data_IF_979123016822
#
_entry.id   IF_979123016822
#
_cell.length_a   1.000
_cell.length_b   1.000
_cell.length_c   1.000
_cell.angle_alpha   90.00
_cell.angle_beta   90.00
_cell.angle_gamma   90.00
#
_symmetry.space_group_name_H-M   'P 1'
#
loop_
_entity.id
_entity.type
_entity.pdbx_description
1 polymer ?
#
# COMPACT_ATOMS: atom_id res chain seq x y z
N UNK A 1 15.62 -3.50 7.00
CA UNK A 1 16.64 -2.07 7.80
C UNK A 1 16.84 -3.08 9.46
N UNK A 2 17.65 -2.41 10.25
CA UNK A 2 18.00 -2.56 11.14
C UNK A 2 18.08 -1.20 12.35
N UNK A 3 17.46 -1.77 13.19
CA UNK A 3 18.04 -0.79 14.54
C UNK A 3 19.73 -1.18 15.11
N UNK A 4 20.49 -0.45 15.68
CA UNK A 4 21.68 -0.21 15.92
C UNK A 4 21.36 -0.85 17.54
N UNK A 5 21.60 -1.31 18.67
CA UNK A 5 21.25 -1.27 19.39
C UNK A 5 21.93 -0.64 20.57
N UNK A 6 23.31 -0.27 20.11
CA UNK A 6 24.12 0.69 20.82
C UNK A 6 24.25 2.00 20.79
N UNK A 7 23.51 2.50 19.78
CA UNK A 7 23.09 3.99 19.39
C UNK A 7 21.62 4.29 20.17
N UNK A 8 21.30 2.95 19.87
CA UNK A 8 19.33 3.30 20.35
C UNK A 8 19.37 4.01 21.84
N UNK A 9 18.61 4.66 22.18
CA UNK A 9 18.63 5.59 23.34
C UNK A 9 17.38 5.34 23.96
N UNK A 10 16.02 4.80 23.24
CA UNK A 10 15.13 4.13 23.47
C UNK A 10 13.69 5.62 23.96
N UNK A 11 13.75 6.26 23.15
CA UNK A 11 13.27 7.54 23.07
C UNK A 11 11.76 7.53 22.36
N UNK A 12 11.23 6.26 21.49
CA UNK A 12 10.05 6.10 21.42
C UNK A 12 10.19 6.51 20.14
N UNK A 13 10.52 8.16 19.26
CA UNK A 13 9.72 8.81 18.27
C UNK A 13 9.74 8.14 17.02
N UNK A 14 10.57 6.75 16.50
CA UNK A 14 10.13 5.92 15.74
C UNK A 14 9.37 4.80 15.40
N UNK A 15 8.59 4.74 16.84
CA UNK A 15 7.73 3.62 16.54
C UNK A 15 6.01 4.15 16.09
N UNK A 16 6.04 5.93 16.20
CA UNK A 16 5.07 6.62 15.67
C UNK A 16 5.26 6.85 14.04
N UNK A 17 6.22 6.68 13.54
CA UNK A 17 6.61 7.29 12.43
C UNK A 17 6.47 5.95 11.19
N UNK A 18 6.67 4.70 12.11
CA UNK A 18 6.40 3.60 11.12
C UNK A 18 5.04 3.69 10.83
N UNK A 19 4.34 3.61 9.40
CA UNK A 19 3.30 3.87 9.05
C UNK A 19 2.83 1.95 9.22
N UNK A 20 3.56 1.23 9.01
CA UNK A 20 2.79 -0.46 9.44
C UNK A 20 2.99 -0.99 10.68
N UNK A 21 3.21 0.32 11.89
CA UNK A 21 3.68 -0.15 13.31
C UNK A 21 4.73 -1.15 13.15
N UNK A 22 5.54 -1.63 12.69
CA UNK A 22 6.88 -2.57 12.57
C UNK A 22 7.77 -2.33 13.97
N UNK A 23 7.41 -1.15 14.42
CA UNK A 23 8.95 -0.87 15.06
C UNK A 23 8.15 -0.69 16.88
N UNK A 24 9.04 -1.26 17.68
CA UNK A 24 8.17 -1.38 18.76
C UNK A 24 9.80 -1.34 20.01
N UNK A 25 9.14 -0.88 21.19
CA UNK A 25 9.93 -0.75 22.27
C UNK A 25 10.51 -2.32 22.54
N UNK A 26 11.35 -3.40 22.80
CA UNK A 26 11.39 -4.41 23.16
C UNK A 26 11.14 -4.26 24.87
N UNK A 27 11.05 -5.03 25.46
CA UNK A 27 10.53 -4.93 27.01
C UNK A 27 11.81 -5.41 27.87
N UNK A 28 12.44 -6.82 26.89
CA UNK A 28 13.79 -7.25 27.75
C UNK A 28 14.97 -6.34 27.27
N UNK A 29 15.05 -6.27 26.15
CA UNK A 29 16.35 -5.00 26.15
C UNK A 29 16.36 -3.80 25.95
N UNK A 30 14.89 -3.57 26.20
CA UNK A 30 14.65 -2.15 26.54
C UNK A 30 15.39 -1.17 25.40
N UNK A 31 15.05 -1.38 24.12
CA UNK A 31 16.04 -0.83 22.87
C UNK A 31 14.37 -0.73 22.04
N UNK A 32 14.83 0.10 20.94
CA UNK A 32 13.36 -0.33 19.84
C UNK A 32 13.96 -1.45 18.41
N UNK A 33 13.01 -2.21 18.31
CA UNK A 33 13.06 -3.37 17.93
C UNK A 33 12.28 -3.09 16.56
N UNK A 34 12.53 -4.19 15.56
CA UNK A 34 11.85 -3.88 13.95
C UNK A 34 11.24 -5.24 14.31
N UNK A 35 9.65 -5.77 14.30
CA UNK A 35 9.58 -6.29 13.52
C UNK A 35 9.49 -6.81 12.14
N UNK A 36 10.23 -8.14 11.53
CA UNK A 36 10.80 -8.27 10.43
C UNK A 36 9.83 -8.66 9.37
N UNK A 37 8.47 -9.12 10.15
CA UNK A 37 7.33 -9.44 9.12
C UNK A 37 6.60 -8.51 9.29
N UNK A 38 6.23 -7.90 9.76
CA UNK A 38 5.30 -6.52 9.43
C UNK A 38 6.41 -5.24 8.63
N UNK A 39 7.50 -5.07 8.92
CA UNK A 39 8.90 -4.34 8.07
C UNK A 39 8.71 -4.30 6.52
N UNK A 40 7.65 -3.57 6.08
CA UNK A 40 7.65 -3.68 4.48
C UNK A 40 8.84 -3.13 3.85
N UNK A 41 10.39 -2.40 4.30
CA UNK A 41 11.31 -2.12 3.87
C UNK A 41 11.08 -0.52 3.27
N UNK A 42 9.74 0.49 3.53
CA UNK A 42 9.62 1.35 2.92
C UNK A 42 10.67 2.53 3.45
N UNK A 43 11.46 2.49 4.26
CA UNK A 43 12.92 3.82 4.61
C UNK A 43 11.89 4.71 5.39
N UNK A 44 10.88 4.92 5.76
CA UNK A 44 10.14 6.12 6.30
C UNK A 44 11.07 6.64 7.50
N UNK A 45 11.42 5.57 8.69
CA UNK A 45 12.31 5.95 9.45
C UNK A 45 13.48 6.27 9.10
N UNK A 46 14.08 5.89 8.46
CA UNK A 46 15.77 6.09 8.30
C UNK A 46 15.28 7.24 7.25
N UNK A 47 14.72 7.70 6.22
CA UNK A 47 14.69 8.95 5.39
C UNK A 47 13.59 10.34 6.49
N UNK A 48 13.58 10.02 7.40
CA UNK A 48 13.07 11.37 8.18
C UNK A 48 13.94 11.47 9.39
N UNK A 49 15.20 10.66 9.57
CA UNK A 49 16.60 10.92 10.57
C UNK A 49 16.88 12.49 9.62
N UNK A 50 17.63 13.27 11.04
CA UNK A 50 18.00 14.08 10.82
C UNK A 50 19.79 14.07 10.49
N UNK A 51 20.73 14.80 9.83
CA UNK A 51 22.18 14.61 9.52
C UNK A 51 22.66 14.87 10.78
N UNK A 52 22.27 15.90 11.52
CA UNK A 52 22.96 16.27 13.07
C UNK A 52 22.32 14.92 13.79
N UNK A 53 23.67 14.28 14.06
CA UNK A 53 23.54 13.22 15.17
C UNK A 53 24.16 13.43 16.51
N UNK A 54 23.22 13.31 17.79
CA UNK A 54 23.65 13.34 19.33
C UNK A 54 24.27 11.80 19.66
N UNK A 55 25.45 12.21 20.46
CA UNK A 55 26.23 11.44 21.09
C UNK A 55 25.13 10.54 21.84
N UNK A 56 25.08 8.66 21.77
CA UNK A 56 23.98 8.07 22.51
C UNK A 56 24.04 8.23 24.02
N UNK A 57 25.64 8.30 24.55
CA UNK A 57 25.95 8.35 26.17
C UNK A 57 25.59 9.56 26.46
N UNK A 58 26.15 10.53 26.10
CA UNK A 58 25.18 11.72 26.61
C UNK A 58 23.54 11.68 26.52
N UNK A 59 22.80 11.67 25.73
CA UNK A 59 20.80 11.39 25.28
C UNK A 59 20.94 10.30 26.64
N UNK A 60 21.51 9.32 26.66
CA UNK A 60 21.28 8.60 27.40
C UNK A 60 21.27 8.93 29.39
N UNK A 61 22.76 9.39 29.14
CA UNK A 61 23.03 10.58 30.47
C UNK A 61 21.80 11.26 30.89
N UNK A 62 21.74 12.16 30.12
CA UNK A 62 20.60 13.47 29.65
C UNK A 62 19.18 12.71 30.47
N UNK A 63 18.87 11.70 29.55
CA UNK A 63 17.41 11.11 29.99
C UNK A 63 17.30 10.75 31.18
N UNK A 64 18.63 9.93 31.84
CA UNK A 64 18.27 9.69 33.46
C UNK A 64 18.00 10.61 33.99
N UNK A 65 18.46 11.75 33.89
CA UNK A 65 19.14 12.91 34.82
C UNK A 65 17.39 13.30 34.88
N UNK A 66 16.77 13.62 33.53
CA UNK A 66 15.24 14.61 33.21
C UNK A 66 14.53 13.06 33.61
N UNK A 67 14.39 12.20 33.81
CA UNK A 67 13.61 10.80 34.11
C UNK A 67 13.73 11.01 35.66
N UNK A 68 14.46 11.07 36.49
CA UNK A 68 14.59 11.70 37.83
C UNK A 68 14.35 12.72 38.39
N UNK A 69 14.16 13.50 37.66
CA UNK A 69 13.81 14.55 37.68
C UNK A 69 11.70 14.62 37.33
N UNK A 70 11.19 13.79 36.95
CA UNK A 70 10.38 13.70 36.62
C UNK A 70 9.98 14.24 35.19
N UNK A 71 10.52 14.94 34.58
CA UNK A 71 10.43 15.50 33.25
C UNK A 71 10.61 15.01 32.47
N UNK A 72 9.68 15.23 31.40
CA UNK A 72 9.51 14.81 29.85
C UNK A 72 10.89 15.12 28.91
N UNK A 73 11.58 14.42 28.70
CA UNK A 73 12.23 14.27 27.83
C UNK A 73 12.23 14.04 26.26
N UNK A 74 11.72 15.34 25.21
CA UNK A 74 11.02 14.92 23.95
C UNK A 74 12.53 15.68 23.40
N UNK A 75 13.53 14.58 22.33
CA UNK A 75 14.45 15.21 21.61
C UNK A 75 13.55 15.84 20.51
N UNK A 76 14.03 17.10 19.74
CA UNK A 76 13.45 17.38 18.68
C UNK A 76 13.17 16.76 17.94
N UNK A 77 11.80 16.71 17.07
CA UNK A 77 11.41 16.17 15.87
C UNK A 77 12.51 15.40 15.00
N UNK A 78 13.25 14.62 15.66
CA UNK A 78 13.96 14.09 15.09
C UNK A 78 13.35 12.50 15.11
N UNK A 79 13.20 11.71 13.97
CA UNK A 79 12.91 10.01 13.85
C UNK A 79 13.95 9.46 14.65
N UNK A 80 15.57 9.64 14.95
CA UNK A 80 16.13 9.27 15.29
C UNK A 80 17.27 9.93 15.86
N UNK A 81 17.49 10.63 17.13
CA UNK A 81 18.75 11.83 17.51
C UNK A 81 19.71 11.05 17.64
N UNK A 82 20.08 9.72 17.54
CA UNK A 82 21.24 9.32 17.51
C UNK A 82 21.79 8.16 16.23
N UNK A 83 21.24 8.62 15.15
CA UNK A 83 21.20 7.99 13.87
C UNK A 83 21.45 6.03 14.14
N UNK A 84 20.61 5.77 14.84
CA UNK A 84 20.37 4.27 14.84
C UNK A 84 19.98 3.09 14.28
N UNK A 85 19.07 3.62 12.89
CA UNK A 85 18.52 3.13 12.12
C UNK A 85 19.52 2.63 10.58
N UNK A 86 20.26 1.49 10.45
CA UNK A 86 21.14 1.04 9.40
C UNK A 86 20.79 0.09 8.52
N UNK A 87 20.68 0.43 6.97
CA UNK A 87 19.85 -0.14 6.05
C UNK A 87 20.05 -1.35 6.16
N UNK A 88 19.73 -2.52 5.56
CA UNK A 88 20.40 -3.84 5.72
C UNK A 88 20.62 -4.01 3.31
N UNK A 89 21.70 -4.61 3.17
CA UNK A 89 21.57 -5.12 1.86
C UNK A 89 20.49 -5.92 1.94
N UNK A 90 19.30 -5.86 0.70
CA UNK A 90 18.09 -6.69 0.36
C UNK A 90 18.00 -7.32 -0.49
N UNK A 91 18.62 -9.04 0.19
CA UNK A 91 18.34 -10.07 -1.37
C UNK A 91 17.12 -10.45 -1.79
N UNK A 92 16.73 -11.06 -2.54
CA UNK A 92 15.71 -11.89 -2.98
C UNK A 92 15.19 -12.79 -2.08
N UNK A 93 13.78 -12.61 -1.93
CA UNK A 93 12.79 -12.17 -2.23
C UNK A 93 12.24 -10.78 -1.76
N UNK A 94 12.91 -10.31 -0.79
CA UNK A 94 12.68 -9.28 0.30
C UNK A 94 12.85 -8.40 -0.42
N UNK A 95 13.93 -8.19 -1.50
CA UNK A 95 14.01 -6.66 -1.97
C UNK A 95 12.58 -6.13 -2.76
N UNK A 96 11.80 -6.96 -3.08
CA UNK A 96 10.00 -6.74 -3.60
C UNK A 96 9.23 -6.06 -2.35
N UNK A 97 9.96 -6.15 -0.83
CA UNK A 97 8.95 -4.98 -0.06
C UNK A 97 9.79 -3.48 -0.47
N UNK A 98 10.72 -3.19 -0.59
CA UNK A 98 11.19 -1.65 -0.80
C UNK A 98 10.86 -1.96 -2.03
N UNK A 99 10.72 -2.19 -2.90
CA UNK A 99 9.94 -2.00 -4.38
C UNK A 99 9.22 -1.76 -4.89
N UNK A 100 8.35 -1.98 -3.20
CA UNK A 100 6.67 -1.50 -3.39
C UNK A 100 6.15 -0.39 -2.39
N UNK A 101 7.29 -0.54 -1.72
CA UNK A 101 7.36 0.42 -0.38
C UNK A 101 7.83 1.75 -0.46
N UNK A 102 9.05 1.98 -0.80
CA UNK A 102 10.02 2.98 -1.28
C UNK A 102 9.49 3.75 -1.75
N UNK A 103 9.16 5.04 -2.24
CA UNK A 103 8.70 5.87 -3.22
C UNK A 103 9.94 6.59 -3.82
N UNK A 104 11.17 6.03 -3.42
CA UNK A 104 12.52 6.52 -4.44
C UNK A 104 13.03 5.85 -4.99
N UNK A 105 12.51 4.33 -4.93
CA UNK A 105 12.63 3.07 -5.79
C UNK A 105 11.78 2.72 -6.95
N UNK A 106 12.59 3.25 -8.39
CA UNK A 106 12.05 3.00 -9.74
C UNK A 106 11.64 1.46 -9.60
N UNK A 107 10.36 1.09 -9.93
CA UNK A 107 9.86 -0.06 -10.42
C UNK A 107 10.76 -0.72 -12.10
N UNK A 108 10.78 -1.32 -11.55
CA UNK A 108 11.81 -2.35 -13.19
C UNK A 108 10.77 -2.40 -14.15
N UNK A 109 9.48 -2.69 -14.15
CA UNK A 109 8.68 -3.10 -15.34
C UNK A 109 8.24 -1.78 -15.62
N UNK A 110 8.19 -0.52 -15.06
CA UNK A 110 7.54 0.45 -15.27
C UNK A 110 8.52 1.71 -15.40
N UNK A 111 9.47 1.92 -14.99
CA UNK A 111 10.88 2.50 -14.82
C UNK A 111 10.64 3.75 -14.19
N UNK A 112 9.26 3.73 -13.46
CA UNK A 112 8.89 5.20 -12.74
C UNK A 112 9.16 5.01 -10.99
N UNK A 113 9.43 5.72 -10.64
CA UNK A 113 9.36 5.84 -8.81
C UNK A 113 8.48 6.19 -7.95
N UNK A 114 8.27 5.68 -6.89
CA UNK A 114 6.87 5.33 -6.72
C UNK A 114 6.02 3.41 -6.60
N UNK A 115 4.97 3.81 -6.45
CA UNK A 115 4.12 2.63 -6.28
C UNK A 115 3.84 2.04 -7.61
N UNK A 116 4.16 2.73 -8.63
CA UNK A 116 3.63 2.47 -10.10
C UNK A 116 2.70 3.51 -11.16
N UNK A 117 2.35 2.97 -11.91
CA UNK A 117 1.18 4.01 -12.94
C UNK A 117 0.32 3.86 -12.39
N UNK A 118 -0.53 4.94 -11.96
CA UNK A 118 -2.17 4.62 -11.78
C UNK A 118 -2.65 5.72 -12.88
N UNK A 119 -2.73 5.35 -14.35
CA UNK A 119 -2.72 6.16 -15.25
C UNK A 119 -4.51 5.86 -15.86
N UNK A 120 -5.03 4.42 -15.47
CA UNK A 120 -6.53 4.45 -15.26
C UNK A 120 -7.05 5.20 -14.63
N UNK A 121 -6.47 5.60 -13.36
CA UNK A 121 -7.37 6.91 -12.15
C UNK A 121 -6.70 8.08 -12.60
N UNK A 122 -6.39 8.37 -13.35
CA UNK A 122 -5.82 9.70 -14.03
C UNK A 122 -6.41 10.87 -15.32
N UNK A 123 -5.69 9.71 -16.78
CA UNK A 123 -6.08 10.65 -17.88
C UNK A 123 -6.16 9.62 -19.08
N UNK A 124 -5.82 8.18 -18.65
CA UNK A 124 -5.36 7.30 -19.33
C UNK A 124 -4.91 7.45 -20.93
N UNK A 125 -3.43 8.07 -20.57
CA UNK A 125 -2.47 9.18 -21.75
C UNK A 125 -2.80 7.98 -22.91
N UNK A 126 -1.63 6.79 -22.18
CA UNK A 126 -1.66 5.65 -22.93
C UNK A 126 -2.71 5.07 -23.89
N UNK A 127 -3.61 5.63 -23.48
CA UNK A 127 -4.75 4.65 -24.13
C UNK A 127 -5.14 2.83 -23.96
N UNK A 128 -5.03 2.86 -22.75
CA UNK A 128 -5.33 1.29 -22.04
C UNK A 128 -6.89 0.88 -22.36
N UNK A 129 -7.47 2.10 -22.07
CA UNK A 129 -9.47 1.42 -22.00
C UNK A 129 -9.80 2.14 -23.16
N UNK A 130 -10.41 0.91 -24.10
CA UNK A 130 -10.83 1.99 -25.16
C UNK A 130 -12.26 1.88 -25.21
N UNK A 131 -13.18 2.54 -26.07
CA UNK A 131 -14.23 3.01 -25.88
C UNK A 131 -15.14 1.59 -25.81
N UNK A 132 -16.26 1.36 -25.02
CA UNK A 132 -17.09 -0.05 -25.06
C UNK A 132 -16.12 -0.80 -23.34
N UNK A 133 -15.11 -0.55 -23.12
CA UNK A 133 -13.97 -0.88 -22.08
C UNK A 133 -14.38 -0.29 -20.83
N UNK A 134 -14.32 -0.58 -19.75
CA UNK A 134 -13.72 -0.65 -18.40
C UNK A 134 -12.67 -0.85 -17.82
N UNK A 135 -11.52 0.32 -17.61
CA UNK A 135 -10.80 -0.10 -16.31
C UNK A 135 -10.96 -0.34 -15.11
N UNK A 136 -10.47 -0.76 -14.53
CA UNK A 136 -10.25 -0.86 -13.16
C UNK A 136 -8.82 -1.32 -12.31
N UNK A 137 -8.65 -0.12 -11.27
CA UNK A 137 -7.66 -0.16 -10.36
C UNK A 137 -7.83 -0.56 -9.03
N UNK A 138 -7.59 -2.03 -8.40
CA UNK A 138 -7.86 -2.58 -7.34
C UNK A 138 -6.53 -2.58 -6.25
N UNK A 139 -6.48 -1.38 -5.97
CA UNK A 139 -5.54 -1.31 -4.43
C UNK A 139 -5.83 -1.71 -3.29
N UNK A 140 -4.24 -2.48 -2.92
CA UNK A 140 -4.34 -2.88 -1.48
C UNK A 140 -3.71 -2.47 -0.40
N UNK A 141 -3.71 -2.50 0.62
CA UNK A 141 -3.34 -1.80 2.21
C UNK A 141 -2.86 -0.64 2.09
N UNK A 142 -3.71 0.16 1.65
CA UNK A 142 -3.85 1.37 2.28
C UNK A 142 -5.25 1.94 2.90
N UNK A 143 -5.30 3.03 3.89
CA UNK A 143 -3.83 3.61 4.24
C UNK A 143 -3.42 2.38 5.56
N UNK A 144 -1.96 2.34 5.59
CA UNK A 144 -1.12 1.87 6.23
C UNK A 144 -1.29 0.46 7.38
N UNK A 145 -2.22 -0.08 6.56
CA UNK A 145 -2.52 -1.72 6.53
C UNK A 145 -1.20 -2.58 5.93
N UNK A 146 -0.84 -2.68 4.24
CA UNK A 146 -0.10 -3.39 3.61
C UNK A 146 -0.78 -4.69 3.56
N UNK A 147 0.17 -5.26 2.89
CA UNK A 147 -0.61 -6.11 1.81
C UNK A 147 0.35 -7.28 1.94
N UNK A 148 -0.13 -8.77 2.07
CA UNK A 148 0.70 -9.79 1.82
C UNK A 148 0.47 -10.47 0.26
N UNK A 149 1.81 -10.78 -0.51
CA UNK A 149 1.49 -11.58 -2.02
C UNK A 149 0.92 -12.47 -1.99
N UNK A 150 0.50 -13.22 -1.09
CA UNK A 150 -0.64 -14.11 -0.93
C UNK A 150 -2.14 -13.72 -1.13
N UNK A 151 -2.30 -12.58 -0.69
CA UNK A 151 -3.46 -11.98 -0.38
C UNK A 151 -3.81 -11.57 -1.91
N UNK A 152 -2.90 -10.74 -2.42
CA UNK A 152 -2.60 -10.20 -4.05
C UNK A 152 -3.49 -11.62 -4.82
N UNK A 153 -2.58 -12.55 -4.86
CA UNK A 153 -2.58 -13.80 -5.91
C UNK A 153 -3.98 -14.47 -5.74
N UNK A 154 -4.82 -14.36 -4.45
CA UNK A 154 -5.75 -14.45 -4.87
C UNK A 154 -6.84 -14.27 -5.25
N UNK A 155 -6.57 -12.68 -5.26
CA UNK A 155 -7.62 -11.22 -6.06
C UNK A 155 -7.23 -11.94 -7.71
N UNK A 156 -5.66 -12.06 -8.06
CA UNK A 156 -5.13 -12.50 -9.16
C UNK A 156 -5.90 -14.03 -9.75
N UNK A 157 -5.83 -14.68 -8.89
CA UNK A 157 -6.58 -15.98 -9.30
C UNK A 157 -8.37 -15.74 -9.82
N UNK A 158 -8.80 -15.00 -8.76
CA UNK A 158 -10.18 -14.91 -9.44
C UNK A 158 -10.76 -14.12 -10.60
N UNK A 159 -10.09 -12.85 -10.67
CA UNK A 159 -9.96 -12.14 -11.72
C UNK A 159 -9.44 -12.99 -13.31
N UNK A 160 -8.80 -13.66 -12.56
CA UNK A 160 -7.91 -14.65 -14.04
C UNK A 160 -8.93 -15.74 -14.56
N UNK A 161 -9.51 -16.14 -13.72
CA UNK A 161 -10.97 -17.04 -13.52
C UNK A 161 -12.26 -16.53 -14.26
N UNK A 162 -12.56 -15.25 -14.18
CA UNK A 162 -13.03 -13.87 -14.73
C UNK A 162 -12.74 -13.58 -16.10
N UNK A 163 -11.74 -14.11 -16.83
CA UNK A 163 -11.21 -13.64 -17.95
C UNK A 163 -10.73 -12.65 -18.29
N UNK A 164 -10.30 -11.49 -17.02
CA UNK A 164 -10.06 -10.12 -17.12
C UNK A 164 -8.67 -10.67 -18.08
N UNK A 165 -8.91 -8.61 -18.71
CA UNK A 165 -7.21 -8.41 -19.16
C UNK A 165 -6.76 -7.32 -18.25
N UNK A 166 -5.42 -8.03 -17.74
CA UNK A 166 -4.00 -7.82 -17.13
C UNK A 166 -3.38 -6.83 -18.01
N UNK A 167 -3.08 -5.76 -17.09
CA UNK A 167 -2.29 -4.58 -17.31
C UNK A 167 -0.95 -4.60 -17.91
N UNK A 168 -0.27 -5.08 -19.01
CA UNK A 168 0.92 -5.99 -19.02
C UNK A 168 2.25 -4.87 -18.50
N UNK A 169 2.51 -3.83 -18.49
CA UNK A 169 2.86 -2.76 -17.74
C UNK A 169 3.12 -2.66 -15.85
N UNK A 170 1.95 -3.54 -15.53
CA UNK A 170 1.80 -3.26 -14.09
C UNK A 170 2.41 -4.03 -13.46
N UNK A 171 3.60 -3.41 -12.15
CA UNK A 171 4.41 -4.47 -11.40
C UNK A 171 3.70 -5.50 -10.81
N UNK A 172 2.65 -5.70 -10.68
CA UNK A 172 2.01 -7.40 -10.35
C UNK A 172 1.91 -7.93 -11.14
N UNK A 173 1.81 -7.65 -12.16
CA UNK A 173 1.80 -8.41 -13.46
C UNK A 173 3.07 -9.34 -13.90
N UNK A 174 4.21 -8.31 -14.37
CA UNK A 174 5.59 -8.15 -14.10
C UNK A 174 6.02 -9.49 -13.07
N UNK A 175 5.18 -9.80 -12.04
CA UNK A 175 5.55 -10.45 -10.83
C UNK A 175 4.96 -12.14 -11.34
N UNK A 176 4.13 -11.94 -11.89
CA UNK A 176 2.80 -13.40 -12.32
C UNK A 176 3.86 -13.89 -13.23
N UNK A 177 4.09 -15.27 -12.84
CA UNK A 177 5.04 -17.05 -13.50
C UNK A 177 3.84 -17.40 -14.74
N UNK A 178 2.53 -16.87 -14.50
CA UNK A 178 1.58 -17.08 -15.71
C UNK A 178 0.33 -16.05 -15.54
N UNK A 179 0.18 -15.14 -16.49
CA UNK A 179 -0.72 -13.84 -16.61
C UNK A 179 -2.56 -14.71 -17.03
N UNK A 180 -2.32 -15.51 -17.70
CA UNK A 180 -3.44 -16.47 -18.00
C UNK A 180 -4.35 -16.73 -16.44
N UNK A 181 -3.51 -17.01 -15.80
CA UNK A 181 -4.16 -18.04 -14.61
C UNK A 181 -3.84 -16.88 -13.49
N UNK A 182 -3.65 -15.66 -13.53
CA UNK A 182 -3.15 -14.58 -12.15
C UNK A 182 -2.47 -15.40 -11.53
N UNK A 183 -1.20 -16.36 -11.85
CA UNK A 183 -0.25 -16.60 -10.71
C UNK A 183 0.64 -16.26 -10.89
N UNK A 184 1.23 -15.73 -9.08
CA UNK A 184 2.23 -14.94 -9.05
C UNK A 184 3.28 -15.95 -8.41
N UNK A 185 4.50 -15.75 -8.63
CA UNK A 185 5.85 -16.06 -8.41
C UNK A 185 5.56 -16.54 -6.85
N UNK A 186 5.90 -18.04 -6.75
CA UNK A 186 5.85 -18.54 -5.18
C UNK A 186 6.96 -18.21 -4.15
N UNK A 187 7.97 -17.86 -4.39
CA UNK A 187 8.90 -16.85 -3.79
C UNK A 187 8.29 -15.71 -3.33
N UNK A 188 7.64 -14.90 -3.54
CA UNK A 188 7.21 -13.34 -2.73
C UNK A 188 6.24 -13.91 -2.28
N UNK A 189 5.56 -15.44 -2.46
CA UNK A 189 3.66 -14.95 -1.36
C UNK A 189 4.18 -14.40 -0.06
N UNK A 190 5.21 -15.18 0.80
CA UNK A 190 5.45 -14.91 2.00
C UNK A 190 5.79 -13.25 1.67
N UNK A 191 5.83 -11.83 1.20
CA UNK A 191 6.31 -10.88 1.08
C UNK A 191 5.31 -9.90 1.19
N UNK A 192 5.67 -8.95 2.80
CA UNK A 192 4.03 -8.02 2.57
C UNK A 192 4.84 -6.68 2.26
N UNK A 193 4.13 -5.99 1.39
CA UNK A 193 4.27 -5.02 1.04
C UNK A 193 3.39 -3.68 1.37
N UNK A 194 3.80 -2.00 1.60
CA UNK A 194 2.96 -1.18 2.13
C UNK A 194 1.51 -1.37 1.26
N UNK A 195 1.59 -1.18 -0.39
CA UNK A 195 0.50 -1.24 -1.09
C UNK A 195 0.89 -1.75 -2.45
N UNK A 196 -0.08 -2.63 -3.35
CA UNK A 196 -0.08 -2.82 -4.46
C UNK A 196 -0.96 -2.70 -5.30
N UNK A 197 -1.07 -2.53 -6.74
CA UNK A 197 -2.50 -2.14 -7.57
C UNK A 197 -2.31 -3.37 -8.35
N UNK A 198 -3.30 -3.68 -8.90
CA UNK A 198 -3.44 -4.63 -9.90
C UNK A 198 -4.75 -3.79 -10.93
N UNK A 199 -4.09 -3.52 -12.13
CA UNK A 199 -5.14 -3.09 -12.96
C UNK A 199 -5.27 -3.97 -14.12
N UNK A 200 -6.72 -4.00 -14.13
CA UNK A 200 -7.35 -4.76 -15.21
C UNK A 200 -8.58 -4.26 -16.22
N UNK A 201 -8.32 -4.54 -17.36
CA UNK A 201 -9.84 -4.26 -17.91
C UNK A 201 -10.96 -5.21 -18.52
N UNK A 202 -12.16 -4.73 -18.80
CA UNK A 202 -12.98 -5.81 -19.42
C UNK A 202 -13.86 -5.35 -20.22
N UNK A 203 -15.06 -5.41 -20.93
CA UNK A 203 -15.91 -4.67 -21.16
C UNK A 203 -16.69 -4.43 -20.81
N UNK A 204 -17.63 -2.96 -20.90
CA UNK A 204 -18.74 -2.29 -20.03
C UNK A 204 -19.82 -3.05 -19.36
N UNK A 205 -20.22 -4.24 -20.18
CA UNK A 205 -21.23 -5.02 -19.92
C UNK A 205 -20.70 -5.66 -18.24
N UNK A 206 -19.64 -6.16 -18.01
CA UNK A 206 -18.93 -7.11 -17.34
C UNK A 206 -18.93 -6.22 -16.12
N UNK A 207 -18.52 -4.61 -16.35
CA UNK A 207 -18.78 -4.13 -15.08
C UNK A 207 -19.05 -4.51 -13.44
N UNK A 208 -20.66 -4.87 -13.49
CA UNK A 208 -21.23 -5.38 -12.09
C UNK A 208 -20.34 -6.61 -11.98
N UNK A 209 -20.02 -7.63 -12.81
CA UNK A 209 -19.30 -8.68 -12.56
C UNK A 209 -18.11 -8.65 -11.57
N UNK A 210 -17.35 -7.48 -12.42
CA UNK A 210 -15.98 -7.34 -11.81
C UNK A 210 -15.83 -6.91 -10.65
N UNK A 211 -16.90 -5.86 -10.18
CA UNK A 211 -17.23 -5.38 -8.39
C UNK A 211 -17.49 -6.02 -7.85
N UNK A 212 -18.76 -7.59 -8.13
CA UNK A 212 -18.77 -8.63 -7.58
C UNK A 212 -18.20 -9.29 -6.75
N UNK A 213 -16.88 -9.82 -8.04
CA UNK A 213 -16.17 -10.39 -7.56
C UNK A 213 -14.87 -9.88 -6.88
N UNK A 214 -14.64 -8.30 -6.72
CA UNK A 214 -13.81 -8.23 -5.81
C UNK A 214 -14.42 -8.48 -4.55
N UNK A 215 -15.32 -7.50 -4.48
CA UNK A 215 -16.27 -7.58 -2.82
C UNK A 215 -15.93 -9.12 -2.18
N UNK A 216 -16.41 -10.54 -2.69
CA UNK A 216 -16.08 -11.68 -2.36
C UNK A 216 -14.99 -12.10 -1.95
N UNK A 217 -13.65 -11.65 -2.81
CA UNK A 217 -12.66 -11.94 -2.68
C UNK A 217 -11.94 -10.86 -1.34
N UNK A 218 -12.52 -9.64 -1.45
CA UNK A 218 -11.96 -8.69 -0.34
C UNK A 218 -12.63 -9.30 1.15
N UNK A 219 -13.93 -10.22 1.24
CA UNK A 219 -14.38 -10.85 2.58
C UNK A 219 -12.96 -11.69 2.73
N UNK A 220 -12.30 -12.57 1.89
CA UNK A 220 -11.43 -13.59 2.23
C UNK A 220 -9.91 -13.00 2.71
N UNK A 221 -9.47 -11.90 2.05
CA UNK A 221 -8.10 -11.36 2.34
C UNK A 221 -7.62 -10.53 3.61
N UNK A 222 -6.72 -10.66 3.85
CA UNK A 222 -6.33 -10.00 5.75
C UNK A 222 -5.75 -8.34 4.93
N UNK A 223 -6.21 -7.39 4.37
CA UNK A 223 -5.74 -6.18 3.70
C UNK A 223 -7.29 -5.66 3.72
N UNK A 224 -6.76 -4.15 3.45
CA UNK A 224 -8.16 -3.28 2.69
C UNK A 224 -7.97 -3.34 1.26
N UNK A 225 -9.11 -2.87 0.73
CA UNK A 225 -9.12 -2.97 -1.24
C UNK A 225 -9.86 -1.94 -1.30
N UNK A 226 -9.20 -0.65 -2.49
CA UNK A 226 -9.66 0.76 -2.51
C UNK A 226 -10.20 -0.02 -4.39
N UNK A 227 -11.09 0.24 -4.61
CA UNK A 227 -11.62 -0.16 -6.47
C UNK A 227 -11.98 1.81 -7.04
N UNK A 228 -10.74 1.66 -8.17
CA UNK A 228 -10.52 2.97 -8.55
C UNK A 228 -11.32 2.30 -10.15
N UNK A 229 -12.32 3.17 -10.91
CA UNK A 229 -13.21 2.72 -12.58
C UNK A 229 -12.78 3.48 -13.19
N UNK A 230 -12.21 3.11 -14.47
CA UNK A 230 -12.08 4.61 -15.70
C UNK A 230 -12.80 3.85 -16.21
N UNK A 231 -13.41 4.71 -17.63
CA UNK A 231 -14.20 4.66 -18.69
C UNK A 231 -13.60 5.67 -19.94
N UNK A 232 -13.75 5.54 -21.17
CA UNK A 232 -14.24 6.48 -21.74
C UNK A 232 -15.81 7.21 -21.88
N UNK A 233 -15.57 8.03 -21.96
CA UNK A 233 -16.75 9.01 -22.14
C UNK A 233 -17.04 9.00 -23.72
N UNK A 234 -18.51 8.95 -24.15
CA UNK A 234 -18.74 9.52 -25.63
C UNK A 234 -18.00 10.41 -25.61
N UNK A 235 -18.46 10.28 -27.54
CA UNK A 235 -17.65 11.29 -28.40
C UNK A 235 -17.90 12.75 -28.04
N UNK A 236 -19.00 12.96 -27.38
CA UNK A 236 -19.61 14.41 -26.91
C UNK A 236 -19.17 14.64 -25.51
N UNK A 237 -18.74 13.39 -24.54
CA UNK A 237 -18.31 13.89 -23.46
C UNK A 237 -19.43 13.91 -22.30
N UNK A 238 -20.86 13.56 -23.24
CA UNK A 238 -21.86 13.65 -22.54
C UNK A 238 -22.43 12.29 -21.13
N UNK A 239 -21.86 11.24 -21.71
CA UNK A 239 -22.46 10.05 -20.51
C UNK A 239 -21.28 9.14 -20.28
N UNK A 240 -21.36 8.99 -19.06
CA UNK A 240 -20.23 7.90 -18.24
C UNK A 240 -21.13 6.67 -18.13
N UNK A 241 -20.80 5.81 -19.35
CA UNK A 241 -21.81 4.58 -19.10
C UNK A 241 -21.61 3.20 -18.30
N UNK A 242 -20.59 3.68 -17.46
CA UNK A 242 -20.37 2.90 -15.90
C UNK A 242 -21.21 3.23 -15.10
N UNK A 243 -21.84 4.46 -15.00
CA UNK A 243 -22.38 5.16 -13.79
C UNK A 243 -23.84 4.63 -13.22
N UNK A 244 -24.82 4.65 -14.38
CA UNK A 244 -25.36 3.41 -13.77
C UNK A 244 -25.40 2.83 -13.98
N UNK A 245 -24.90 1.61 -13.84
CA UNK A 245 -23.39 0.61 -13.35
C UNK A 245 -23.86 0.38 -11.62
N UNK A 246 -22.70 1.41 -11.56
CA UNK A 246 -22.03 1.43 -9.65
C UNK A 246 -23.56 2.09 -9.40
N UNK A 247 -24.37 2.94 -9.78
CA UNK A 247 -25.72 3.30 -9.05
C UNK A 247 -26.36 2.54 -8.46
N UNK A 248 -26.92 1.45 -9.55
CA UNK A 248 -27.57 0.17 -9.27
C UNK A 248 -26.99 -0.69 -8.12
N UNK A 249 -25.80 -0.52 -7.87
CA UNK A 249 -24.67 -1.18 -6.76
C UNK A 249 -24.63 -0.19 -5.96
N UNK A 250 -25.45 0.71 -5.42
CA UNK A 250 -24.87 1.89 -4.48
C UNK A 250 -24.24 2.42 -4.00
N UNK A 251 -23.18 2.75 -5.13
CA UNK A 251 -22.33 3.73 -5.16
C UNK A 251 -23.24 5.15 -5.73
N UNK A 252 -22.44 6.03 -5.04
CA UNK A 252 -22.40 7.07 -5.46
C UNK A 252 -21.16 8.17 -6.82
N UNK A 253 -21.42 8.28 -7.60
CA UNK A 253 -20.45 8.73 -7.97
C UNK A 253 -19.86 10.02 -8.22
N UNK A 254 -19.55 10.64 -7.50
CA UNK A 254 -18.33 12.23 -7.40
C UNK A 254 -17.60 13.03 -8.40
N UNK A 255 -17.35 13.95 -9.07
CA UNK A 255 -16.77 14.43 -9.93
C UNK A 255 -15.12 13.82 -9.84
N UNK A 256 -14.72 13.44 -11.13
CA UNK A 256 -13.61 13.35 -11.58
C UNK A 256 -12.45 12.35 -10.76
N UNK A 257 -12.44 12.05 -9.30
CA UNK A 257 -12.06 10.75 -8.59
C UNK A 257 -12.74 10.23 -7.52
N UNK A 258 -13.54 8.96 -8.29
CA UNK A 258 -14.73 8.30 -7.03
C UNK A 258 -13.54 6.98 -6.88
N UNK A 259 -12.67 7.07 -5.67
CA UNK A 259 -12.23 5.99 -4.96
C UNK A 259 -13.43 5.26 -3.95
N UNK A 260 -13.88 3.61 -4.81
CA UNK A 260 -14.73 3.04 -3.82
C UNK A 260 -13.76 2.06 -2.71
N UNK A 261 -14.03 2.94 -1.44
CA UNK A 261 -13.32 2.38 -0.78
C UNK A 261 -14.26 0.92 -0.70
N UNK A 262 -13.29 -0.30 -0.66
CA UNK A 262 -14.16 -1.72 -0.06
C UNK A 262 -13.46 -2.12 1.60
N UNK A 263 -13.80 -1.53 2.18
CA UNK A 263 -13.41 -1.69 3.66
C UNK A 263 -14.13 -3.60 4.12
N UNK A 264 -13.55 -3.84 5.26
CA UNK A 264 -14.12 -4.81 6.21
C UNK A 264 -15.12 -4.70 6.77
N UNK A 265 -16.70 -5.16 6.05
CA UNK A 265 -17.63 -5.18 6.37
C UNK A 265 -17.53 -5.98 7.63
N UNK A 266 -17.53 -5.45 9.56
CA UNK A 266 -17.37 -6.39 10.37
C UNK A 266 -18.80 -6.22 10.64
N UNK A 267 -20.01 -5.74 10.51
CA UNK A 267 -21.06 -6.37 10.53
C UNK A 267 -22.23 -6.33 9.46
N UNK A 268 -22.56 -7.45 9.46
CA UNK A 268 -23.56 -7.82 8.15
C UNK A 268 -24.79 -6.93 8.05
N UNK A 269 -25.34 -6.45 9.10
CA UNK A 269 -26.52 -5.05 9.21
C UNK A 269 -25.82 -3.46 9.29
N UNK A 270 -24.65 -3.42 8.76
CA UNK A 270 -24.39 -2.20 9.12
C UNK A 270 -24.57 -1.12 7.53
N UNK A 271 -25.13 -0.48 7.73
CA UNK A 271 -24.87 0.40 6.22
C UNK A 271 -24.09 0.64 5.61
N UNK A 272 -24.75 0.78 4.45
CA UNK A 272 -23.64 0.22 2.81
C UNK A 272 -22.32 1.81 3.03
N UNK A 273 -20.94 1.26 2.71
CA UNK A 273 -19.84 1.78 2.83
C UNK A 273 -20.15 3.38 2.54
N UNK A 274 -20.05 4.19 3.18
CA UNK A 274 -19.71 5.74 2.87
C UNK A 274 -18.98 6.04 2.37
N UNK A 275 -18.86 6.50 1.51
CA UNK A 275 -17.96 7.24 0.30
C UNK A 275 -17.16 7.81 0.89
N UNK A 276 -15.96 7.78 0.92
CA UNK A 276 -15.09 8.89 1.44
C UNK A 276 -14.75 9.98 0.57
N UNK A 277 -15.20 10.99 0.59
CA UNK A 277 -14.80 11.83 -0.04
C UNK A 277 -13.69 12.94 0.39
N UNK A 278 -12.77 12.97 -0.46
CA UNK A 278 -11.13 13.23 -0.34
C UNK A 278 -11.86 14.89 -0.73
N UNK A 279 -12.22 15.76 0.10
CA UNK A 279 -11.83 16.66 -0.45
C UNK A 279 -10.54 17.53 -0.55
N UNK A 280 -9.77 17.83 -1.74
CA UNK A 280 -8.98 18.71 -1.83
C UNK A 280 -9.21 19.88 -1.30
#
# INVERSE_FOLDING_TARGET
MRINPDKCVACGNCTYVCPMGAIYIDPVIKRATIDRDECVECYACYNGMSQEHLNPTLVRGMRKIFQFMRLRFDPEPDVCPTASFEPDELAWPRVVRRAFSDPRVPHESTGVEGRGTEEVKTNDISGRVGVGEVGFTIEFGRPGVGVWMRDIQQMSWALADANVSFEKKNPITSLMTDVKTGTLREDILNEKVMSAILEVKVPVERAEEVVRLVWEVEKRIDTVVALGVGTRCEVDGTENVVAPILEKLGYKLERAKTNIGLGRITNPGAAQPQMVTVKQ
#
